data_IF_212217072348
#
_entry.id   IF_212217072348
#
_cell.length_a   1.000
_cell.length_b   1.000
_cell.length_c   1.000
_cell.angle_alpha   90.00
_cell.angle_beta   90.00
_cell.angle_gamma   90.00
#
_symmetry.space_group_name_H-M   'P 1'
#
loop_
_entity.id
_entity.type
_entity.pdbx_description
1 polymer ?
#
# COMPACT_ATOMS: atom_id res chain seq x y z
N UNK A 1 70.72 -27.51 -51.79
CA UNK A 1 70.45 -26.42 -52.21
C UNK A 1 68.83 -26.99 -51.15
N UNK A 2 68.77 -26.10 -50.21
CA UNK A 2 67.82 -25.71 -48.65
C UNK A 2 66.63 -25.78 -49.54
N UNK A 3 65.64 -26.62 -49.36
CA UNK A 3 63.77 -26.29 -49.76
C UNK A 3 63.42 -25.88 -48.06
N UNK A 4 63.35 -24.92 -47.96
CA UNK A 4 62.46 -23.53 -47.05
C UNK A 4 60.85 -24.45 -46.60
N UNK A 5 60.87 -24.21 -45.35
CA UNK A 5 59.24 -23.95 -44.98
C UNK A 5 58.39 -23.10 -45.11
N UNK A 6 57.43 -22.86 -45.23
CA UNK A 6 55.92 -22.10 -44.97
C UNK A 6 54.59 -22.77 -44.53
N UNK A 7 54.36 -22.73 -43.29
CA UNK A 7 53.38 -23.12 -42.25
C UNK A 7 52.79 -22.14 -42.10
N UNK A 8 51.27 -21.96 -43.05
CA UNK A 8 50.44 -21.13 -42.86
C UNK A 8 49.97 -21.04 -41.38
N UNK A 9 50.22 -20.10 -40.43
CA UNK A 9 49.51 -20.07 -38.76
C UNK A 9 48.12 -19.19 -39.30
N UNK A 10 47.49 -19.47 -39.56
CA UNK A 10 45.88 -18.77 -39.30
C UNK A 10 45.70 -18.33 -38.16
N UNK A 11 46.00 -17.03 -37.51
CA UNK A 11 45.84 -16.53 -36.45
C UNK A 11 44.10 -15.87 -36.72
N UNK A 12 43.59 -16.37 -35.88
CA UNK A 12 41.88 -16.29 -35.88
C UNK A 12 41.96 -15.31 -34.15
N UNK A 13 41.62 -14.22 -34.97
CA UNK A 13 41.79 -12.94 -33.80
C UNK A 13 40.30 -13.00 -33.14
N UNK A 14 40.21 -13.33 -32.24
CA UNK A 14 38.95 -13.54 -31.57
C UNK A 14 38.76 -12.48 -30.80
N UNK A 15 38.14 -11.25 -31.73
CA UNK A 15 37.75 -10.11 -31.31
C UNK A 15 36.41 -10.44 -30.15
N UNK A 16 37.07 -10.26 -28.95
CA UNK A 16 35.76 -10.37 -28.26
C UNK A 16 34.95 -9.42 -28.27
N UNK A 17 33.81 -9.08 -28.70
CA UNK A 17 33.23 -7.70 -28.69
C UNK A 17 32.06 -8.04 -27.55
N UNK A 18 32.19 -7.02 -26.50
CA UNK A 18 31.67 -6.55 -25.31
C UNK A 18 30.14 -5.77 -26.29
N UNK A 19 29.73 -6.68 -25.87
CA UNK A 19 28.01 -6.48 -26.65
C UNK A 19 27.69 -5.59 -25.29
N UNK A 20 27.66 -3.89 -25.23
CA UNK A 20 27.37 -3.14 -24.99
C UNK A 20 25.71 -3.54 -25.02
N UNK A 21 25.08 -3.75 -23.56
CA UNK A 21 23.83 -3.22 -23.07
C UNK A 21 23.31 -2.78 -24.04
N UNK A 22 22.12 -3.32 -25.23
CA UNK A 22 21.47 -1.52 -25.70
C UNK A 22 20.90 -0.97 -24.68
N UNK A 23 20.99 0.60 -24.08
CA UNK A 23 20.30 1.38 -23.66
C UNK A 23 18.70 1.48 -24.10
N UNK A 24 18.11 1.23 -23.06
CA UNK A 24 16.33 1.09 -23.36
C UNK A 24 16.16 2.95 -23.40
N UNK A 25 15.65 3.55 -24.34
CA UNK A 25 15.18 4.82 -24.99
C UNK A 25 13.57 4.91 -25.18
N UNK A 26 12.90 5.91 -25.01
CA UNK A 26 11.99 5.73 -25.42
C UNK A 26 11.62 5.42 -26.73
N UNK A 27 10.57 5.85 -27.22
CA UNK A 27 10.13 5.45 -28.47
C UNK A 27 9.74 7.12 -28.90
N UNK A 28 10.44 7.17 -30.60
CA UNK A 28 10.18 8.57 -30.59
C UNK A 28 8.75 9.02 -30.84
N UNK A 29 8.91 10.49 -30.53
CA UNK A 29 7.09 10.85 -30.31
C UNK A 29 6.40 10.91 -29.16
N UNK A 30 7.19 9.81 -28.38
CA UNK A 30 5.95 9.17 -27.46
C UNK A 30 5.00 9.91 -25.87
N UNK A 31 3.69 9.63 -26.29
CA UNK A 31 2.85 10.33 -25.85
C UNK A 31 2.10 9.63 -24.44
N UNK A 32 1.92 9.54 -23.67
CA UNK A 32 1.86 9.22 -22.16
C UNK A 32 0.86 9.69 -21.55
N UNK A 33 -0.15 9.02 -21.65
CA UNK A 33 -1.44 9.02 -20.38
C UNK A 33 -1.57 8.42 -19.34
N UNK A 34 -0.90 9.67 -17.91
CA UNK A 34 -0.72 8.84 -16.54
C UNK A 34 -1.60 9.26 -15.90
N UNK A 35 -2.03 8.24 -15.01
CA UNK A 35 -3.39 8.19 -14.05
C UNK A 35 -2.92 8.26 -12.95
N UNK A 36 -3.20 9.09 -11.98
CA UNK A 36 -2.85 9.67 -10.74
C UNK A 36 -4.18 10.14 -9.70
N UNK A 37 -3.90 9.93 -8.77
CA UNK A 37 -4.59 10.38 -7.72
C UNK A 37 -4.99 11.75 -7.94
N UNK A 38 -6.14 11.55 -7.50
CA UNK A 38 -6.51 13.57 -7.19
C UNK A 38 -5.37 14.34 -6.42
N UNK A 39 -5.65 15.75 -6.41
CA UNK A 39 -4.65 16.33 -5.49
C UNK A 39 -3.44 16.25 -5.56
N UNK A 40 -2.55 16.23 -4.76
CA UNK A 40 -1.06 15.76 -4.09
C UNK A 40 -0.71 14.87 -4.93
N UNK A 41 -0.82 13.77 -5.40
CA UNK A 41 -0.91 12.77 -6.57
C UNK A 41 -0.84 13.49 -7.52
N UNK A 42 -1.62 13.77 -8.01
CA UNK A 42 -1.61 14.45 -9.59
C UNK A 42 -0.96 15.49 -9.49
N UNK A 43 -0.13 16.07 -8.69
CA UNK A 43 0.75 17.16 -8.69
C UNK A 43 1.77 17.07 -8.79
N UNK A 44 2.82 15.97 -8.05
CA UNK A 44 3.72 15.37 -8.51
C UNK A 44 3.92 14.14 -9.12
N UNK A 45 2.61 13.92 -10.17
CA UNK A 45 3.27 13.04 -11.25
C UNK A 45 3.63 13.77 -12.53
N UNK A 46 2.80 15.26 -11.78
CA UNK A 46 3.22 16.52 -13.11
C UNK A 46 4.58 16.69 -13.17
N UNK A 47 5.04 17.20 -12.06
CA UNK A 47 6.74 17.34 -11.36
C UNK A 47 7.38 15.61 -12.01
N UNK A 48 7.04 14.36 -11.61
CA UNK A 48 7.91 13.75 -12.31
C UNK A 48 7.82 13.97 -13.58
N UNK A 49 7.12 14.17 -14.49
CA UNK A 49 7.19 13.75 -16.03
C UNK A 49 7.96 15.23 -16.35
N UNK A 50 8.26 16.04 -15.40
CA UNK A 50 8.94 17.80 -16.38
C UNK A 50 10.36 16.68 -15.87
N UNK A 51 10.67 16.03 -14.92
CA UNK A 51 12.10 16.08 -14.14
C UNK A 51 12.45 14.97 -15.36
N UNK A 52 11.70 14.19 -15.42
CA UNK A 52 12.02 12.40 -16.57
C UNK A 52 12.93 13.19 -17.77
N UNK A 53 11.93 14.19 -18.10
CA UNK A 53 12.32 14.98 -19.50
C UNK A 53 13.74 15.45 -19.44
N UNK A 54 14.10 16.49 -18.24
CA UNK A 54 14.66 17.28 -17.96
C UNK A 54 16.22 16.18 -17.75
N UNK A 55 15.67 15.13 -17.03
CA UNK A 55 17.18 14.30 -16.25
C UNK A 55 17.77 13.67 -17.35
N UNK A 56 17.02 13.13 -18.36
CA UNK A 56 17.44 12.18 -19.44
C UNK A 56 17.09 12.74 -20.68
N UNK A 57 17.20 14.59 -20.98
CA UNK A 57 17.48 14.55 -22.68
C UNK A 57 16.10 13.79 -23.07
N UNK A 58 15.14 13.29 -22.37
CA UNK A 58 14.10 12.77 -23.75
C UNK A 58 12.91 14.11 -23.89
N UNK A 59 12.04 13.70 -25.04
CA UNK A 59 11.06 14.29 -25.71
C UNK A 59 9.50 13.76 -25.56
N UNK A 60 9.14 13.15 -24.39
CA UNK A 60 7.81 12.87 -24.22
C UNK A 60 6.97 13.55 -23.83
N UNK A 61 5.84 13.52 -24.31
CA UNK A 61 4.81 14.37 -24.73
C UNK A 61 3.84 13.68 -23.47
N UNK A 62 3.32 14.14 -21.74
CA UNK A 62 2.22 14.19 -21.07
C UNK A 62 1.21 14.19 -21.00
N UNK A 63 -0.03 13.72 -20.60
CA UNK A 63 -1.68 14.56 -20.32
C UNK A 63 -1.61 13.53 -19.02
N UNK A 64 -2.62 14.10 -18.65
CA UNK A 64 -2.93 13.25 -16.99
C UNK A 64 -4.45 13.32 -16.86
N UNK A 65 -4.64 12.17 -15.74
CA UNK A 65 -6.09 12.00 -15.51
C UNK A 65 -6.20 11.76 -14.12
N UNK A 66 -6.97 12.15 -13.44
CA UNK A 66 -7.29 12.15 -12.37
C UNK A 66 -8.45 10.83 -11.80
N UNK A 67 -8.17 9.70 -11.49
CA UNK A 67 -8.63 8.76 -10.76
C UNK A 67 -8.50 7.91 -9.83
N UNK A 68 -9.25 7.25 -8.87
CA UNK A 68 -9.24 7.44 -7.38
C UNK A 68 -8.56 5.29 -7.79
N UNK A 69 -7.49 5.35 -6.78
CA UNK A 69 -6.69 3.96 -7.38
C UNK A 69 -7.49 2.59 -7.11
N UNK A 70 -8.86 2.93 -6.68
CA UNK A 70 -9.84 2.12 -6.47
C UNK A 70 -10.25 1.44 -7.49
N UNK A 71 -10.82 2.43 -8.47
CA UNK A 71 -11.12 2.23 -10.05
C UNK A 71 -11.23 2.03 -10.67
N UNK A 72 -8.86 2.34 -10.46
CA UNK A 72 -7.55 2.33 -11.73
C UNK A 72 -8.40 0.90 -12.53
N UNK A 73 -7.75 -0.37 -11.26
CA UNK A 73 -7.92 -1.28 -11.97
C UNK A 73 -8.85 -2.17 -12.90
N UNK A 74 -10.40 -1.52 -12.69
CA UNK A 74 -11.47 -1.92 -13.38
C UNK A 74 -11.85 -1.21 -14.75
N UNK A 75 -11.05 0.43 -14.62
CA UNK A 75 -11.12 1.46 -15.93
C UNK A 75 -10.38 1.03 -16.97
N UNK A 76 -8.60 0.43 -16.56
CA UNK A 76 -7.46 -0.43 -17.00
C UNK A 76 -8.12 -0.92 -18.14
N UNK A 77 -9.21 -2.00 -17.50
CA UNK A 77 -9.56 -2.81 -18.63
C UNK A 77 -11.11 -2.43 -19.40
N UNK A 78 -11.67 -2.07 -18.95
CA UNK A 78 -12.98 -0.73 -19.58
C UNK A 78 -12.57 -0.42 -21.05
N UNK A 79 -11.48 1.18 -20.34
CA UNK A 79 -10.53 1.42 -21.20
C UNK A 79 -9.65 0.94 -22.25
N UNK A 80 -9.30 -0.46 -22.36
CA UNK A 80 -8.25 -0.78 -22.95
C UNK A 80 -8.35 -1.32 -24.28
N UNK A 81 -7.77 -0.18 -24.98
CA UNK A 81 -8.63 -0.17 -26.92
C UNK A 81 -9.00 1.08 -26.79
N UNK A 82 -8.88 1.84 -25.93
CA UNK A 82 -9.62 3.16 -26.20
C UNK A 82 -8.01 4.54 -26.44
N UNK A 83 -8.21 5.68 -26.88
CA UNK A 83 -7.75 6.47 -26.20
C UNK A 83 -7.55 7.39 -24.94
N UNK A 84 -8.52 6.80 -24.54
CA UNK A 84 -8.25 7.19 -22.76
C UNK A 84 -7.61 6.34 -21.98
N UNK A 85 -7.27 5.28 -22.54
CA UNK A 85 -6.85 4.06 -21.80
C UNK A 85 -5.19 4.70 -20.89
N UNK A 86 -5.06 5.00 -19.94
CA UNK A 86 -3.40 4.94 -18.98
C UNK A 86 -2.59 4.36 -19.37
N UNK A 87 -1.01 5.11 -20.14
CA UNK A 87 -0.22 3.60 -20.44
C UNK A 87 0.68 3.58 -18.85
N UNK A 88 0.61 4.46 -18.10
CA UNK A 88 1.25 4.46 -16.86
C UNK A 88 -0.25 4.91 -15.87
N UNK A 89 -0.14 3.62 -14.95
CA UNK A 89 -1.53 3.98 -13.94
C UNK A 89 -0.58 3.43 -12.59
N UNK A 90 -1.42 4.43 -11.39
CA UNK A 90 -1.10 3.92 -9.49
C UNK A 90 -2.19 3.01 -9.75
N UNK A 91 -2.42 1.73 -8.56
CA UNK A 91 -2.70 1.07 -8.24
C UNK A 91 -2.29 0.37 -6.99
N UNK A 92 -3.29 0.19 -6.28
CA UNK A 92 -3.36 -0.34 -5.11
C UNK A 92 -2.88 -2.08 -5.14
N UNK A 93 -1.91 -2.72 -4.42
CA UNK A 93 -1.44 -4.30 -4.91
C UNK A 93 -2.07 -4.95 -5.10
N UNK A 94 -3.28 -4.81 -4.00
CA UNK A 94 -4.42 -6.22 -4.40
C UNK A 94 -4.73 -6.59 -5.57
N UNK A 95 -5.11 -4.86 -6.32
CA UNK A 95 -5.61 -5.34 -7.64
C UNK A 95 -4.72 -5.95 -8.70
N UNK A 96 -3.57 -5.95 -8.54
CA UNK A 96 -2.57 -6.41 -9.72
C UNK A 96 -2.68 -7.64 -10.17
N UNK A 97 -3.17 -8.95 -9.23
CA UNK A 97 -3.45 -10.18 -9.98
C UNK A 97 -4.41 -10.48 -10.85
N UNK A 98 -5.79 -9.49 -10.39
CA UNK A 98 -6.55 -9.24 -11.27
C UNK A 98 -6.26 -8.82 -12.98
N UNK A 99 -5.43 -7.42 -12.89
CA UNK A 99 -5.51 -7.00 -13.91
C UNK A 99 -4.28 -7.87 -14.86
N UNK A 100 -3.27 -8.79 -14.12
CA UNK A 100 -2.38 -9.78 -14.99
C UNK A 100 -3.00 -10.96 -15.65
N UNK A 101 -4.24 -11.63 -14.87
CA UNK A 101 -5.13 -12.63 -15.36
C UNK A 101 -6.16 -12.15 -16.67
N UNK A 102 -6.40 -10.74 -16.47
CA UNK A 102 -7.17 -10.40 -17.39
C UNK A 102 -6.37 -9.83 -18.42
N UNK A 103 -5.21 -9.81 -18.45
CA UNK A 103 -4.17 -9.10 -19.71
C UNK A 103 -4.14 -7.93 -19.83
N UNK A 104 -4.40 -6.85 -18.23
CA UNK A 104 -4.45 -4.98 -18.38
C UNK A 104 -3.00 -5.17 -18.01
N UNK A 105 -1.71 -5.61 -17.80
CA UNK A 105 -0.71 -4.95 -17.42
C UNK A 105 0.15 -6.06 -18.23
N UNK A 106 0.98 -5.05 -18.45
CA UNK A 106 2.31 -5.50 -19.10
C UNK A 106 3.86 -6.02 -17.89
N UNK A 107 4.47 -7.11 -18.39
CA UNK A 107 5.76 -7.42 -17.22
C UNK A 107 6.52 -6.40 -17.44
N UNK A 108 7.23 -6.10 -16.13
CA UNK A 108 8.37 -4.91 -15.46
C UNK A 108 9.66 -5.67 -16.50
N UNK A 109 10.25 -4.91 -17.31
CA UNK A 109 11.51 -5.45 -17.80
C UNK A 109 12.34 -4.68 -17.78
N UNK A 110 12.18 -4.01 -16.76
CA UNK A 110 13.43 -2.74 -16.28
C UNK A 110 13.62 -2.93 -14.80
N UNK A 111 14.82 -2.45 -14.21
CA UNK A 111 15.46 -2.28 -13.12
C UNK A 111 14.57 -3.26 -12.32
N UNK A 112 14.46 -4.92 -12.40
CA UNK A 112 14.28 -6.01 -11.77
C UNK A 112 15.12 -6.34 -10.58
N UNK A 113 16.22 -6.08 -11.05
CA UNK A 113 17.48 -6.23 -9.84
C UNK A 113 17.71 -5.15 -8.78
N UNK A 114 16.84 -3.83 -9.20
CA UNK A 114 17.25 -3.23 -8.26
C UNK A 114 15.79 -2.86 -7.12
N UNK A 115 14.80 -3.17 -7.78
CA UNK A 115 13.64 -2.93 -6.87
C UNK A 115 13.68 -4.27 -6.06
N UNK A 116 14.41 -5.43 -5.91
CA UNK A 116 14.72 -6.51 -5.44
C UNK A 116 15.83 -6.36 -4.26
N UNK A 117 16.65 -5.21 -4.83
CA UNK A 117 17.64 -5.14 -4.25
C UNK A 117 17.01 -3.77 -2.86
N UNK A 118 16.70 -2.71 -3.35
CA UNK A 118 16.32 -1.72 -3.03
C UNK A 118 15.33 -1.45 -1.88
N UNK A 119 14.10 -1.82 -2.42
CA UNK A 119 12.98 -2.19 -2.05
C UNK A 119 12.90 -2.86 -0.88
N UNK A 120 11.94 -2.57 0.48
CA UNK A 120 11.69 -3.89 1.55
C UNK A 120 10.67 -5.13 0.96
N UNK A 121 11.12 -6.22 1.68
CA UNK A 121 10.60 -7.18 1.04
C UNK A 121 8.96 -7.62 0.82
N UNK A 122 8.30 -6.78 1.52
CA UNK A 122 6.90 -6.41 0.94
C UNK A 122 6.60 -5.98 0.02
N UNK A 123 7.03 -5.22 -0.29
CA UNK A 123 6.72 -3.95 -1.49
C UNK A 123 7.59 -4.52 -3.05
N UNK A 124 8.42 -5.61 -2.87
CA UNK A 124 8.85 -5.99 -4.10
C UNK A 124 8.24 -7.53 -4.13
N UNK A 125 7.24 -8.76 -3.17
CA UNK A 125 5.98 -9.06 -3.34
C UNK A 125 5.19 -8.56 -3.31
N UNK A 126 4.97 -7.56 -3.51
CA UNK A 126 3.77 -6.90 -3.98
C UNK A 126 3.80 -6.22 -5.85
N UNK A 127 4.92 -6.41 -5.68
CA UNK A 127 5.06 -5.80 -7.20
C UNK A 127 5.03 -7.21 -8.02
N UNK A 128 4.91 -8.68 -8.00
CA UNK A 128 4.72 -9.34 -7.84
C UNK A 128 3.84 -9.81 -8.20
N UNK A 129 3.31 -11.12 -9.40
CA UNK A 129 2.30 -12.01 -9.45
C UNK A 129 3.24 -13.47 -10.23
N UNK A 130 2.74 -14.66 -9.42
CA UNK A 130 3.50 -15.94 -10.11
C UNK A 130 4.47 -15.44 -9.88
N UNK A 131 5.36 -14.96 -9.18
CA UNK A 131 6.93 -14.60 -9.10
C UNK A 131 7.48 -13.93 -10.18
N UNK A 132 6.52 -13.41 -11.14
CA UNK A 132 6.69 -12.26 -12.55
C UNK A 132 6.79 -10.79 -12.02
N UNK A 133 7.53 -10.15 -11.86
CA UNK A 133 7.34 -8.44 -11.77
C UNK A 133 6.44 -7.72 -12.76
N UNK A 134 5.49 -7.16 -11.84
CA UNK A 134 4.75 -6.28 -13.13
C UNK A 134 4.52 -4.52 -12.78
N UNK A 135 4.75 -4.43 -11.54
CA UNK A 135 4.13 -3.20 -11.36
C UNK A 135 6.15 -2.71 -10.41
N UNK A 136 5.86 -1.06 -10.30
CA UNK A 136 6.92 -0.60 -9.47
C UNK A 136 6.57 0.12 -7.90
N UNK A 137 6.95 -0.35 -7.46
CA UNK A 137 6.43 -0.16 -6.09
C UNK A 137 6.83 1.53 -5.63
N UNK A 138 5.90 2.31 -5.26
CA UNK A 138 5.67 3.89 -5.31
C UNK A 138 5.93 4.41 -3.96
N UNK A 139 5.03 4.05 -2.91
CA UNK A 139 4.68 3.85 -1.62
C UNK A 139 4.19 2.83 -0.99
N UNK A 140 4.05 3.23 0.75
CA UNK A 140 3.25 2.21 1.33
C UNK A 140 2.06 2.76 2.47
N UNK A 141 1.54 1.96 2.89
CA UNK A 141 0.71 2.93 3.76
C UNK A 141 0.20 1.42 5.08
N UNK A 142 -0.17 1.65 6.08
CA UNK A 142 -1.10 0.87 6.64
C UNK A 142 -2.18 1.86 7.78
N UNK A 143 -2.47 1.11 8.68
CA UNK A 143 -3.61 1.94 9.23
C UNK A 143 -2.45 2.43 10.61
N UNK A 144 -3.16 3.73 11.23
CA UNK A 144 -2.71 4.42 12.10
C UNK A 144 -3.42 4.57 13.62
N UNK A 145 -3.38 4.81 14.79
CA UNK A 145 -4.06 5.17 15.73
C UNK A 145 -4.43 6.67 15.94
N UNK A 146 -5.04 7.09 15.50
CA UNK A 146 -5.03 8.80 15.84
C UNK A 146 -5.86 9.38 17.38
N UNK A 147 -5.37 9.59 18.12
CA UNK A 147 -6.29 10.65 19.21
C UNK A 147 -6.17 12.06 19.34
N UNK A 148 -6.73 12.54 20.09
CA UNK A 148 -7.16 13.48 20.40
C UNK A 148 -6.53 14.11 21.58
N UNK A 149 -5.23 14.76 21.54
CA UNK A 149 -4.79 15.15 23.22
C UNK A 149 -5.02 15.61 24.38
N UNK A 150 -6.94 16.34 23.81
CA UNK A 150 -7.49 17.50 24.60
C UNK A 150 -8.40 16.00 25.33
N UNK A 151 -8.19 14.74 25.41
CA UNK A 151 -9.33 13.51 25.72
C UNK A 151 -8.36 12.88 26.49
N UNK A 152 -7.14 12.64 25.41
CA UNK A 152 -6.31 11.90 25.97
C UNK A 152 -4.96 12.50 25.83
N UNK A 153 -4.67 12.82 27.40
CA UNK A 153 -3.34 14.03 27.61
C UNK A 153 -2.07 12.80 27.02
N UNK A 154 -1.94 11.75 26.97
CA UNK A 154 -0.98 10.33 26.79
C UNK A 154 -0.95 9.54 25.50
N UNK A 155 -0.53 9.68 25.01
CA UNK A 155 -0.20 8.51 23.83
C UNK A 155 -0.62 6.82 24.29
N UNK A 156 -2.35 6.59 24.42
CA UNK A 156 -2.39 5.23 24.47
C UNK A 156 -1.13 4.20 24.14
N UNK A 157 -1.19 3.30 25.32
CA UNK A 157 0.04 2.32 24.64
C UNK A 157 -1.15 0.66 24.30
N UNK A 158 -2.01 0.71 25.39
CA UNK A 158 -2.89 -0.54 25.25
C UNK A 158 -4.41 -0.46 24.95
N UNK A 159 -4.96 -0.85 24.14
CA UNK A 159 -6.58 -0.89 24.22
C UNK A 159 -7.16 -0.73 25.49
N UNK A 160 -7.04 -1.81 26.68
CA UNK A 160 -6.90 -1.64 28.13
C UNK A 160 -7.46 -0.21 28.59
N UNK A 161 -6.18 0.70 28.32
CA UNK A 161 -5.87 1.86 28.88
C UNK A 161 -7.23 3.15 28.00
N UNK A 162 -7.47 2.68 26.53
CA UNK A 162 -8.87 3.64 26.31
C UNK A 162 -10.06 2.63 26.86
N UNK A 163 -10.35 1.34 26.65
CA UNK A 163 -11.58 0.64 27.33
C UNK A 163 -11.51 1.34 28.65
N UNK A 164 -10.57 1.82 29.79
CA UNK A 164 -10.58 2.26 31.40
C UNK A 164 -11.33 3.88 31.08
N UNK A 165 -10.72 4.48 29.92
CA UNK A 165 -10.90 5.45 29.68
C UNK A 165 -12.70 6.05 29.17
N UNK A 166 -13.13 4.72 28.54
CA UNK A 166 -14.18 5.14 27.90
C UNK A 166 -15.26 4.59 29.51
N UNK A 167 -15.32 4.06 30.35
CA UNK A 167 -16.48 4.07 31.43
C UNK A 167 -16.61 5.52 31.97
N UNK A 168 -15.97 6.15 31.69
CA UNK A 168 -16.50 7.94 31.94
C UNK A 168 -16.35 8.27 30.79
N UNK A 169 -15.88 8.61 29.64
CA UNK A 169 -16.13 9.45 28.78
C UNK A 169 -17.32 8.92 27.34
N UNK A 170 -17.53 7.57 27.40
CA UNK A 170 -18.69 6.74 26.76
C UNK A 170 -20.09 7.53 26.84
N UNK A 171 -20.49 8.17 26.16
CA UNK A 171 -21.78 8.48 25.74
C UNK A 171 -22.94 8.53 25.07
N UNK A 172 -23.64 7.55 24.74
CA UNK A 172 -24.24 7.27 23.36
C UNK A 172 -24.94 8.31 22.61
N UNK A 173 -26.10 9.05 24.09
CA UNK A 173 -26.85 10.45 23.99
C UNK A 173 -26.13 11.14 23.41
N UNK A 174 -24.96 11.52 23.90
CA UNK A 174 -24.13 12.79 22.80
C UNK A 174 -22.85 12.32 21.75
N UNK A 175 -23.20 11.02 21.75
CA UNK A 175 -22.48 10.11 20.36
C UNK A 175 -20.88 10.79 20.71
N UNK A 176 -20.66 10.40 22.26
CA UNK A 176 -19.02 10.57 22.79
C UNK A 176 -19.01 8.70 23.18
N UNK A 177 -17.90 8.58 22.08
CA UNK A 177 -17.02 7.17 22.06
C UNK A 177 -15.49 7.66 22.53
N UNK A 178 -14.76 6.79 23.45
CA UNK A 178 -13.27 6.36 23.73
C UNK A 178 -12.71 5.70 22.22
N UNK A 179 -13.22 5.16 21.68
CA UNK A 179 -12.88 4.56 20.23
C UNK A 179 -13.55 4.22 19.28
N UNK A 180 -13.43 4.31 17.80
CA UNK A 180 -13.97 4.29 16.86
C UNK A 180 -12.78 3.88 16.05
N UNK A 181 -13.64 2.88 14.67
CA UNK A 181 -13.31 2.38 13.60
C UNK A 181 -14.17 1.82 13.14
N UNK A 182 -13.85 1.39 11.60
CA UNK A 182 -15.04 0.51 10.88
C UNK A 182 -15.30 -0.91 10.77
N UNK A 183 -15.78 -0.87 12.29
CA UNK A 183 -15.62 -2.68 12.58
C UNK A 183 -16.00 -3.90 11.53
N UNK A 184 -17.12 -3.25 10.58
CA UNK A 184 -17.48 -4.11 9.77
C UNK A 184 -16.52 -4.52 8.62
N UNK A 185 -15.75 -3.34 8.28
CA UNK A 185 -14.61 -3.03 7.12
C UNK A 185 -13.36 -4.33 7.53
N UNK A 186 -13.36 -5.00 6.70
CA UNK A 186 -12.56 -6.41 7.03
C UNK A 186 -10.95 -5.73 6.77
N UNK A 187 -10.94 -5.03 6.16
CA UNK A 187 -9.23 -4.50 5.78
C UNK A 187 -9.01 -3.90 7.03
N UNK A 188 -9.74 -3.07 8.59
CA UNK A 188 -9.88 -2.39 9.76
C UNK A 188 -9.59 -3.41 10.41
N UNK A 189 -10.52 -3.96 10.51
CA UNK A 189 -10.85 -5.40 11.78
C UNK A 189 -9.52 -6.22 11.63
N UNK A 190 -9.07 -6.44 10.42
CA UNK A 190 -8.07 -7.59 10.18
C UNK A 190 -7.04 -7.86 11.16
N UNK A 191 -6.64 -6.79 11.69
CA UNK A 191 -5.35 -6.30 12.78
C UNK A 191 -6.05 -7.14 13.81
N UNK A 192 -6.72 -7.35 14.43
CA UNK A 192 -7.50 -8.22 15.52
C UNK A 192 -7.29 -9.60 15.52
N UNK A 193 -7.87 -9.93 14.09
CA UNK A 193 -7.75 -11.49 13.44
C UNK A 193 -6.39 -11.61 13.64
N UNK A 194 -5.33 -10.95 12.97
CA UNK A 194 -3.95 -11.66 12.88
C UNK A 194 -3.28 -11.30 13.69
N UNK A 195 -3.51 -11.03 14.91
CA UNK A 195 -2.89 -10.73 15.82
C UNK A 195 -2.12 -11.47 16.95
N UNK A 196 -3.23 -12.96 16.79
CA UNK A 196 -2.73 -14.10 16.96
C UNK A 196 -2.53 -15.41 16.70
N UNK A 197 -1.66 -15.01 15.34
CA UNK A 197 -1.80 -16.09 13.88
C UNK A 197 -2.72 -16.13 13.19
N UNK A 198 -3.77 -15.27 12.99
CA UNK A 198 -5.03 -15.82 11.87
C UNK A 198 -4.55 -15.60 10.63
N UNK A 199 -4.46 -16.32 10.26
CA UNK A 199 -4.18 -15.47 8.33
C UNK A 199 -5.20 -16.45 7.60
N UNK A 200 -5.64 -15.09 6.42
CA UNK A 200 -6.68 -15.85 5.19
C UNK A 200 -5.91 -16.84 4.55
N UNK A 201 -4.86 -16.97 4.15
CA UNK A 201 -4.39 -18.03 2.96
C UNK A 201 -2.72 -18.26 3.52
N UNK A 202 -2.65 -19.75 3.71
CA UNK A 202 -1.15 -20.10 4.19
C UNK A 202 -0.01 -20.01 2.91
N UNK A 203 1.14 -20.21 3.81
CA UNK A 203 2.44 -20.06 2.82
C UNK A 203 2.19 -18.66 2.51
N UNK A 204 2.36 -17.20 3.79
CA UNK A 204 2.56 -15.79 3.10
C UNK A 204 1.56 -15.69 2.42
N UNK A 205 0.03 -16.11 2.20
CA UNK A 205 -1.06 -16.08 1.46
C UNK A 205 -1.06 -15.99 0.07
N UNK A 206 -0.30 -17.36 -0.34
CA UNK A 206 -0.08 -17.90 -1.46
C UNK A 206 -0.47 -19.43 -1.52
N UNK A 207 -1.38 -19.73 -0.94
CA UNK A 207 -1.56 -21.24 -0.65
C UNK A 207 -3.31 -21.54 -0.51
N UNK A 208 -3.99 -21.37 -1.51
CA UNK A 208 -5.42 -20.64 -1.36
C UNK A 208 -6.02 -21.75 -0.43
N UNK A 209 -5.85 -23.12 -0.35
CA UNK A 209 -5.98 -24.44 0.18
C UNK A 209 -5.83 -24.72 1.19
N UNK A 210 -5.25 -23.49 1.85
CA UNK A 210 -4.99 -23.86 3.50
C UNK A 210 -5.12 -22.20 4.29
N UNK A 211 -7.02 -22.89 4.65
CA UNK A 211 -7.62 -21.26 4.95
C UNK A 211 -7.01 -21.24 6.86
N UNK A 212 -6.84 -20.11 7.22
CA UNK A 212 -6.64 -20.03 8.52
C UNK A 212 -7.80 -19.07 9.44
N UNK A 213 -8.84 -18.59 8.49
CA UNK A 213 -9.64 -17.71 8.77
C UNK A 213 -10.91 -18.09 10.17
N UNK A 214 -10.26 -19.45 10.48
CA UNK A 214 -11.22 -20.06 11.67
C UNK A 214 -10.57 -20.71 12.35
N UNK A 215 -8.56 -20.92 12.38
CA UNK A 215 -7.97 -21.40 13.24
C UNK A 215 -8.25 -20.80 14.53
N UNK A 216 -7.32 -21.20 15.45
CA UNK A 216 -7.05 -21.09 16.96
C UNK A 216 -6.82 -19.55 17.18
N UNK A 217 -5.99 -19.39 16.62
CA UNK A 217 -5.31 -17.76 16.83
C UNK A 217 -6.45 -16.54 16.11
N UNK A 218 -7.02 -16.91 14.87
CA UNK A 218 -8.09 -16.17 14.47
C UNK A 218 -9.19 -16.33 15.45
N UNK A 219 -9.76 -17.27 16.04
CA UNK A 219 -10.57 -17.43 17.50
C UNK A 219 -10.31 -16.40 18.04
N UNK A 220 -9.26 -16.78 18.92
CA UNK A 220 -8.84 -16.00 19.89
C UNK A 220 -8.29 -14.42 19.71
N UNK A 221 -7.95 -14.00 18.43
CA UNK A 221 -7.90 -12.40 18.32
C UNK A 221 -9.67 -11.98 17.89
N UNK A 222 -10.46 -12.53 17.22
CA UNK A 222 -11.59 -12.33 17.40
C UNK A 222 -12.28 -11.71 18.49
N UNK A 223 -12.05 -12.91 19.42
CA UNK A 223 -13.16 -12.92 20.70
C UNK A 223 -12.24 -11.69 21.70
N UNK A 224 -10.59 -11.25 21.51
CA UNK A 224 -10.36 -10.34 21.84
C UNK A 224 -10.86 -8.84 21.44
N UNK A 225 -10.89 -8.47 20.42
CA UNK A 225 -11.68 -7.57 19.87
C UNK A 225 -12.86 -7.45 20.40
N UNK A 226 -13.52 -8.68 20.40
CA UNK A 226 -15.09 -8.43 21.01
C UNK A 226 -15.00 -7.55 22.98
N UNK A 227 -13.86 -7.67 23.11
CA UNK A 227 -13.69 -6.60 24.49
C UNK A 227 -13.41 -5.12 24.12
N UNK A 228 -13.35 -4.67 23.00
CA UNK A 228 -13.80 -3.33 22.80
C UNK A 228 -14.63 -2.72 22.10
N UNK A 229 -15.29 -3.82 22.12
CA UNK A 229 -17.50 -3.07 22.29
C UNK A 229 -17.55 -2.31 23.52
N UNK A 230 -17.05 -2.18 24.66
CA UNK A 230 -16.84 -1.16 26.10
C UNK A 230 -16.24 -0.06 25.18
N UNK A 231 -15.32 0.27 24.45
CA UNK A 231 -15.05 1.82 23.93
C UNK A 231 -15.89 1.90 22.57
N UNK A 232 -15.79 1.31 21.91
CA UNK A 232 -16.61 0.95 20.73
C UNK A 232 -17.91 1.06 20.98
N UNK A 233 -18.50 1.57 21.49
CA UNK A 233 -20.32 1.18 22.20
C UNK A 233 -21.18 1.90 20.69
N UNK A 234 -20.49 1.92 19.75
CA UNK A 234 -21.59 2.59 18.95
C UNK A 234 -22.18 1.79 17.70
N UNK A 235 -23.48 1.69 17.34
CA UNK A 235 -24.09 1.31 16.43
C UNK A 235 -23.13 1.08 14.97
N UNK A 236 -22.40 -0.51 14.69
CA UNK A 236 -21.44 -0.08 13.98
C UNK A 236 -21.91 -0.14 12.56
N UNK A 237 -23.29 -0.14 12.08
CA UNK A 237 -23.92 -0.03 10.84
C UNK A 237 -24.04 1.32 10.47
N UNK A 238 -24.01 2.56 11.48
CA UNK A 238 -24.25 3.94 11.53
C UNK A 238 -22.72 4.12 11.38
N UNK A 239 -21.95 3.58 11.52
CA UNK A 239 -20.18 4.40 11.58
C UNK A 239 -19.52 3.64 9.80
N UNK A 240 -20.26 3.12 9.25
CA UNK A 240 -19.75 2.44 8.21
C UNK A 240 -18.81 3.42 6.97
N UNK A 241 -19.50 4.77 7.12
CA UNK A 241 -18.63 5.77 6.07
C UNK A 241 -17.87 6.17 7.08
N UNK A 242 -16.54 6.27 6.52
CA UNK A 242 -15.65 7.08 7.45
C UNK A 242 -15.79 8.61 7.40
N UNK A 243 -16.19 8.81 6.83
CA UNK A 243 -16.66 10.90 6.97
C UNK A 243 -17.52 11.07 8.16
N UNK A 244 -18.31 10.35 8.69
CA UNK A 244 -19.07 10.15 9.90
C UNK A 244 -18.06 9.68 11.25
N UNK A 245 -17.30 8.56 10.77
CA UNK A 245 -16.45 8.47 11.92
C UNK A 245 -15.62 9.88 12.40
N UNK A 246 -14.62 10.33 11.14
CA UNK A 246 -14.05 11.24 11.03
C UNK A 246 -14.37 12.78 11.73
N UNK A 247 -15.68 13.02 11.25
CA UNK A 247 -16.71 14.33 12.00
C UNK A 247 -16.56 13.84 13.14
N UNK A 248 -17.08 12.41 13.52
CA UNK A 248 -17.04 12.73 15.30
C UNK A 248 -15.82 13.38 15.98
N UNK A 249 -14.88 12.79 15.52
CA UNK A 249 -13.37 12.61 15.99
C UNK A 249 -13.06 14.51 16.00
N UNK A 250 -13.67 14.91 14.26
CA UNK A 250 -12.68 16.31 14.39
C UNK A 250 -13.98 17.16 15.26
N UNK A 251 -15.12 16.92 15.75
CA UNK A 251 -16.00 17.52 16.64
C UNK A 251 -15.60 17.40 18.53
N UNK A 252 -14.71 16.46 18.51
CA UNK A 252 -13.91 15.93 19.92
C UNK A 252 -14.88 14.80 20.65
N UNK A 253 -15.91 14.44 19.76
CA UNK A 253 -16.56 13.52 20.18
C UNK A 253 -16.04 12.22 20.61
N UNK A 254 -15.23 11.94 19.98
CA UNK A 254 -14.01 10.54 19.55
C UNK A 254 -12.59 10.80 20.22
N UNK A 255 -12.19 10.14 21.83
CA UNK A 255 -10.82 10.08 21.70
C UNK A 255 -9.74 9.95 21.25
N UNK A 256 -10.14 7.97 20.56
CA UNK A 256 -9.23 7.85 19.55
C UNK A 256 -9.78 6.78 18.43
N UNK A 257 -9.13 7.00 17.34
CA UNK A 257 -9.86 7.33 15.83
C UNK A 257 -8.58 5.95 15.04
N UNK A 258 -9.20 5.21 14.65
CA UNK A 258 -8.25 4.11 13.90
C UNK A 258 -8.62 4.22 12.60
N UNK A 259 -7.99 4.76 11.59
CA UNK A 259 -8.19 5.24 10.07
C UNK A 259 -6.33 5.25 9.38
N UNK A 260 -6.25 4.87 8.16
CA UNK A 260 -5.19 5.27 7.37
C UNK A 260 -4.36 6.79 7.58
N UNK A 261 -3.48 6.93 6.50
CA UNK A 261 -2.67 7.96 6.67
C UNK A 261 -3.74 9.27 5.74
N UNK A 262 -4.38 8.64 4.74
CA UNK A 262 -5.36 9.56 3.79
C UNK A 262 -6.10 10.48 4.76
N UNK A 263 -6.36 10.27 5.98
CA UNK A 263 -7.36 10.83 6.93
C UNK A 263 -6.16 12.10 7.46
N UNK A 264 -4.74 12.35 7.79
CA UNK A 264 -4.06 13.10 8.44
C UNK A 264 -4.58 14.68 8.17
N UNK A 265 -4.76 14.65 5.99
CA UNK A 265 -4.55 16.12 6.50
C UNK A 265 -5.78 17.04 6.54
N UNK A 266 -7.27 15.89 6.68
CA UNK A 266 -8.02 16.28 7.18
C UNK A 266 -8.47 16.69 8.52
N UNK A 267 -7.73 16.18 9.65
CA UNK A 267 -7.64 16.13 11.12
C UNK A 267 -6.90 16.84 11.10
N UNK A 268 -5.77 17.05 10.87
CA UNK A 268 -5.18 18.74 10.76
C UNK A 268 -5.43 19.22 10.52
N UNK A 269 -6.29 19.94 9.34
CA UNK A 269 -7.27 20.84 8.96
C UNK A 269 -8.15 21.22 9.71
N UNK A 270 -8.97 19.87 10.74
CA UNK A 270 -9.84 21.02 11.63
C UNK A 270 -9.42 21.48 12.68
N UNK A 271 -7.94 21.67 13.40
CA UNK A 271 -7.65 22.46 14.33
C UNK A 271 -7.63 21.30 15.11
N UNK A 272 -8.09 20.57 15.51
CA UNK A 272 -8.27 19.03 16.75
C UNK A 272 -6.52 19.14 17.22
N UNK A 273 -6.43 18.91 18.58
CA UNK A 273 -5.01 18.60 19.26
C UNK A 273 -4.45 17.32 18.53
N UNK A 274 -3.98 17.14 17.69
CA UNK A 274 -3.59 15.45 17.02
C UNK A 274 -2.90 14.92 17.64
N UNK A 275 -2.51 13.90 18.01
CA UNK A 275 -2.11 12.70 18.17
C UNK A 275 -2.21 11.89 17.05
N UNK A 276 -0.39 10.90 16.90
CA UNK A 276 -0.89 9.83 16.08
C UNK A 276 0.50 8.99 16.79
N UNK A 277 -0.19 7.61 16.83
CA UNK A 277 0.71 6.41 17.09
C UNK A 277 0.43 5.33 16.76
N UNK A 278 1.04 3.92 16.40
CA UNK A 278 1.37 2.83 16.10
C UNK A 278 0.03 2.12 16.45
N UNK A 279 -0.67 1.17 16.30
CA UNK A 279 -1.64 0.39 16.98
C UNK A 279 -1.29 -0.01 18.43
N UNK A 280 -2.32 0.63 19.36
CA UNK A 280 -1.79 -0.14 20.84
C UNK A 280 -1.91 -1.58 21.19
N UNK A 281 -1.42 -2.18 21.75
CA UNK A 281 -1.46 -3.86 22.17
C UNK A 281 -3.00 -3.82 22.57
N UNK A 282 -3.37 -5.09 22.48
CA UNK A 282 -4.20 -5.50 22.76
C UNK A 282 -4.18 -7.17 23.25
N UNK A 283 -4.51 -7.22 24.84
CA UNK A 283 -3.95 -8.38 25.64
C UNK A 283 -2.66 -9.01 25.67
N UNK A 284 -1.96 -7.93 25.57
CA UNK A 284 -0.20 -7.99 25.88
C UNK A 284 0.22 -8.35 23.84
N UNK A 285 -0.58 -8.40 23.14
CA UNK A 285 -0.63 -8.76 21.63
C UNK A 285 -0.17 -7.62 21.00
N UNK A 286 0.68 -7.51 19.31
CA UNK A 286 0.17 -6.05 18.77
C UNK A 286 -0.71 -6.46 17.75
N UNK A 287 -1.70 -5.68 17.50
CA UNK A 287 -2.57 -6.19 16.14
C UNK A 287 -1.90 -6.08 15.04
N UNK A 288 -2.08 -6.81 14.18
CA UNK A 288 -1.50 -6.80 12.54
C UNK A 288 -2.42 -6.49 11.44
N UNK A 289 -1.95 -5.21 10.89
CA UNK A 289 -2.61 -4.43 10.08
C UNK A 289 -2.46 -5.01 8.47
N UNK A 290 -3.44 -4.45 7.56
CA UNK A 290 -2.72 -4.78 6.37
C UNK A 290 -1.61 -4.11 6.09
N UNK A 291 -0.74 -3.96 5.00
CA UNK A 291 0.12 -2.97 4.06
C UNK A 291 -0.70 -2.90 3.17
N UNK A 292 -0.76 -2.03 2.48
CA UNK A 292 -1.17 -1.41 1.11
C UNK A 292 -0.01 -0.49 0.70
N UNK A 293 0.45 -1.83 -0.56
CA UNK A 293 1.77 -0.82 -1.38
C UNK A 293 0.80 -0.60 -2.54
N UNK A 294 1.07 0.86 -2.96
CA UNK A 294 1.03 0.92 -4.13
C UNK A 294 2.39 1.19 -5.68
N UNK A 295 1.42 0.48 -6.59
CA UNK A 295 2.01 0.18 -7.58
C UNK A 295 2.25 1.06 -8.52
N UNK A 296 3.19 2.15 -9.22
CA UNK A 296 3.16 2.30 -10.52
C UNK A 296 3.27 1.49 -11.64
N UNK A 297 1.97 1.07 -12.54
CA UNK A 297 1.95 0.06 -13.60
C UNK A 297 2.13 0.31 -14.89
N UNK A 298 2.41 -0.13 -16.14
CA UNK A 298 2.08 -0.25 -17.54
C UNK A 298 0.98 -1.22 -17.95
N UNK A 299 0.35 -0.18 -18.41
CA UNK A 299 -0.85 -1.05 -19.11
C UNK A 299 0.04 -1.95 -20.42
N UNK A 300 -0.95 -2.94 -20.49
CA UNK A 300 -0.30 -3.99 -21.57
C UNK A 300 -1.35 -3.52 -22.94
N UNK A 301 -2.22 -2.08 -22.76
CA UNK A 301 -2.68 -1.59 -23.88
C UNK A 301 -1.57 -0.43 -24.77
N UNK A 302 -0.47 0.23 -24.19
CA UNK A 302 0.32 1.16 -24.15
C UNK A 302 0.76 0.82 -25.72
N UNK A 303 0.94 1.93 -26.34
CA UNK A 303 1.59 2.09 -27.57
C UNK A 303 2.93 2.14 -27.78
N UNK A 304 3.47 2.78 -26.26
CA UNK A 304 4.82 3.16 -25.95
C UNK A 304 5.49 2.48 -24.81
N UNK A 305 5.78 1.61 -25.10
CA UNK A 305 6.37 0.57 -24.09
C UNK A 305 7.20 1.19 -23.27
N UNK A 306 7.98 1.51 -23.91
CA UNK A 306 9.64 1.73 -23.26
C UNK A 306 9.71 2.97 -22.68
N UNK A 307 9.03 3.84 -23.34
CA UNK A 307 8.29 5.06 -22.29
C UNK A 307 8.13 4.85 -21.20
N UNK A 308 7.03 4.01 -21.41
CA UNK A 308 6.34 3.68 -19.99
C UNK A 308 6.58 3.32 -19.22
N UNK A 309 7.71 2.12 -19.23
CA UNK A 309 8.40 1.54 -18.35
C UNK A 309 9.76 2.21 -18.04
N UNK A 310 10.47 2.79 -18.81
CA UNK A 310 11.57 3.95 -18.35
C UNK A 310 10.29 5.02 -17.05
N UNK A 311 9.63 5.50 -17.57
CA UNK A 311 8.77 6.54 -16.75
C UNK A 311 8.13 5.90 -15.55
N UNK A 312 7.99 4.96 -15.48
CA UNK A 312 7.43 3.99 -14.21
C UNK A 312 8.31 3.15 -13.20
N UNK A 313 9.56 2.96 -13.64
CA UNK A 313 10.62 2.90 -13.32
C UNK A 313 11.30 4.19 -12.69
N UNK A 314 11.34 5.43 -13.32
CA UNK A 314 11.53 6.22 -12.90
C UNK A 314 10.66 6.75 -11.64
N UNK A 315 9.82 6.46 -11.70
CA UNK A 315 8.58 7.05 -10.46
C UNK A 315 9.10 6.57 -8.55
N UNK A 316 9.67 5.49 -9.07
CA UNK A 316 10.05 4.18 -8.42
C UNK A 316 11.63 4.41 -7.93
N UNK A 317 12.62 5.39 -8.16
CA UNK A 317 13.74 5.76 -7.73
C UNK A 317 13.66 6.33 -6.76
N UNK A 318 14.65 6.52 -5.75
CA UNK A 318 15.30 7.44 -4.32
C UNK A 318 14.71 8.74 -4.34
N UNK A 319 15.40 9.78 -5.49
CA UNK A 319 14.90 10.65 -5.51
C UNK A 319 13.22 10.79 -6.13
N UNK A 320 13.07 10.25 -6.94
CA UNK A 320 10.96 10.41 -6.91
C UNK A 320 10.30 10.45 -5.51
N UNK A 321 10.83 9.17 -4.89
CA UNK A 321 10.36 8.41 -3.73
C UNK A 321 10.81 9.56 -2.34
N UNK A 322 11.96 10.03 -2.47
CA UNK A 322 12.22 11.70 -1.86
C UNK A 322 10.89 12.68 -2.27
N UNK A 323 10.71 12.71 -3.14
CA UNK A 323 10.38 13.98 -3.39
C UNK A 323 8.71 14.13 -3.61
N UNK A 324 7.91 12.65 -3.44
CA UNK A 324 7.03 11.86 -3.03
C UNK A 324 6.73 11.98 -1.81
N UNK A 325 7.33 11.98 -0.77
CA UNK A 325 7.22 12.01 0.22
C UNK A 325 6.78 13.59 1.07
N UNK A 326 8.18 14.18 0.01
CA UNK A 326 7.99 15.52 0.62
C UNK A 326 6.53 16.32 0.04
N UNK A 327 6.36 16.34 -1.21
CA UNK A 327 4.78 16.32 -1.66
C UNK A 327 3.35 15.95 -1.14
N UNK A 328 3.35 14.74 -0.93
CA UNK A 328 1.95 14.33 -0.15
C UNK A 328 2.39 13.30 1.16
N UNK A 329 3.31 13.28 1.67
CA UNK A 329 3.97 12.37 2.79
C UNK A 329 3.42 10.94 2.79
N UNK A 330 3.12 10.54 1.54
CA UNK A 330 3.45 9.07 1.43
C UNK A 330 4.78 8.75 1.35
N UNK A 331 4.34 7.49 2.11
CA UNK A 331 5.72 6.90 2.48
C UNK A 331 6.62 6.13 1.81
N UNK A 332 7.45 6.11 1.10
CA UNK A 332 8.73 5.58 0.04
C UNK A 332 8.91 4.16 0.79
N UNK A 333 8.65 2.80 -0.39
CA UNK A 333 9.20 1.69 0.27
C UNK A 333 10.94 1.33 -0.09
N UNK A 334 11.90 2.42 -0.30
CA UNK A 334 12.62 2.32 -0.57
C UNK A 334 13.64 2.46 1.27
N UNK A 335 14.33 1.68 0.70
CA UNK A 335 14.92 1.03 2.21
C UNK A 335 15.97 1.69 2.77
N UNK A 336 16.64 2.46 2.12
CA UNK A 336 17.62 3.96 2.11
C UNK A 336 16.86 5.08 2.40
N UNK A 337 15.57 5.41 1.61
CA UNK A 337 15.19 6.72 1.62
C UNK A 337 14.13 6.52 3.15
N UNK A 338 13.80 5.53 3.62
CA UNK A 338 12.47 5.35 4.55
C UNK A 338 13.74 5.66 6.23
N UNK A 339 15.38 5.23 5.90
CA UNK A 339 16.17 5.08 6.97
C UNK A 339 16.28 6.82 7.29
N UNK A 340 16.50 7.31 5.85
CA UNK A 340 16.79 8.81 6.28
C UNK A 340 15.19 9.78 6.41
N UNK A 341 14.33 9.43 6.30
CA UNK A 341 13.19 10.30 6.89
C UNK A 341 13.09 9.62 7.77
N UNK A 342 13.40 8.82 8.65
CA UNK A 342 13.12 8.33 9.72
C UNK A 342 13.81 9.25 10.88
N UNK A 343 14.75 10.01 10.91
CA UNK A 343 15.74 11.09 11.62
C UNK A 343 14.65 12.04 11.87
N UNK A 344 13.81 12.26 10.92
CA UNK A 344 12.76 13.64 10.93
C UNK A 344 11.83 13.46 10.60
N UNK A 345 10.94 12.52 10.92
CA UNK A 345 9.88 11.73 10.65
C UNK A 345 8.90 12.29 11.41
N UNK A 346 7.84 12.61 10.78
CA UNK A 346 6.45 13.84 11.44
C UNK A 346 5.35 12.35 12.46
N UNK A 347 4.69 12.30 13.50
CA UNK A 347 4.41 11.27 13.67
C UNK A 347 3.52 10.27 13.24
N UNK A 348 3.11 10.47 12.54
CA UNK A 348 2.24 9.93 11.40
C UNK A 348 2.92 8.64 10.60
N UNK A 349 4.59 9.26 10.48
CA UNK A 349 5.70 8.72 9.39
C UNK A 349 5.89 7.49 10.42
N UNK A 350 6.49 7.81 11.32
CA UNK A 350 7.07 7.01 12.48
C UNK A 350 5.98 5.74 13.06
N UNK A 351 4.47 6.13 13.37
CA UNK A 351 3.71 5.40 13.45
C UNK A 351 3.22 4.48 12.30
N UNK A 352 3.14 4.97 11.32
CA UNK A 352 3.14 3.47 10.08
C UNK A 352 4.46 2.73 9.50
N UNK A 353 5.80 3.19 9.97
CA UNK A 353 6.81 2.71 10.02
C UNK A 353 6.61 1.48 10.88
N UNK A 354 6.08 2.23 12.33
CA UNK A 354 7.02 1.15 13.73
C UNK A 354 5.52 0.16 13.15
N UNK A 355 4.38 0.38 12.62
CA UNK A 355 2.92 -0.46 12.83
C UNK A 355 3.22 -1.52 11.42
N UNK A 356 4.02 -1.20 10.37
CA UNK A 356 4.77 -1.57 9.39
C UNK A 356 5.67 -2.75 9.51
N UNK A 357 6.25 -2.90 10.75
CA UNK A 357 7.65 -3.61 11.15
C UNK A 357 6.77 -4.89 11.59
N UNK A 358 6.26 -4.40 12.16
CA UNK A 358 5.03 -5.45 13.16
C UNK A 358 3.94 -6.78 12.10
N UNK A 359 4.16 -6.41 10.64
CA UNK A 359 3.38 -7.03 9.68
C UNK A 359 4.14 -8.13 9.52
N UNK A 360 3.99 -9.54 9.79
CA UNK A 360 4.30 -10.62 8.90
C UNK A 360 3.76 -10.47 7.41
N UNK A 361 4.86 -11.06 7.02
CA UNK A 361 5.10 -10.61 5.31
C UNK A 361 3.47 -11.40 4.91
N UNK A 362 2.63 -10.85 4.40
CA UNK A 362 1.84 -11.04 3.77
C UNK A 362 1.64 -10.64 2.13
N UNK A 363 2.25 -12.02 1.32
CA UNK A 363 2.36 -11.74 -0.19
C UNK A 363 0.97 -12.12 -0.51
N UNK A 364 -0.11 -11.01 -0.08
CA UNK A 364 -1.33 -10.96 -1.39
C UNK A 364 -1.38 -10.77 -2.67
N UNK A 365 -0.94 -11.63 -3.09
CA UNK A 365 -1.25 -11.93 -4.64
C UNK A 365 -2.08 -13.17 -4.86
N UNK A 366 -3.25 -12.71 -5.62
CA UNK A 366 -4.41 -13.27 -6.28
C UNK A 366 -5.56 -13.53 -4.91
N UNK A 367 -6.45 -13.04 -5.64
CA UNK A 367 -7.67 -13.19 -4.74
C UNK A 367 -8.43 -12.77 -3.46
N UNK A 368 -8.37 -11.75 -3.29
CA UNK A 368 -9.61 -10.62 -2.74
C UNK A 368 -10.98 -10.44 -3.44
N UNK A 369 -11.69 -11.45 -3.43
CA UNK A 369 -13.09 -10.85 -3.45
C UNK A 369 -13.82 -11.35 -2.50
N UNK A 370 -13.13 -11.73 -1.50
CA UNK A 370 -14.95 -11.67 -0.55
C UNK A 370 -15.48 -10.97 0.24
N UNK A 371 -16.45 -10.51 -0.39
CA UNK A 371 -17.67 -9.58 -0.01
C UNK A 371 -17.83 -9.54 1.17
N UNK A 372 -17.76 -8.63 1.55
CA UNK A 372 -18.15 -8.42 2.84
C UNK A 372 -19.08 -8.79 3.86
N UNK A 373 -20.10 -9.38 2.90
CA UNK A 373 -21.32 -10.22 4.00
C UNK A 373 -20.67 -11.66 4.29
N UNK A 374 -19.38 -12.15 3.91
CA UNK A 374 -19.06 -13.32 4.57
C UNK A 374 -18.42 -13.03 6.47
N UNK A 375 -17.48 -11.99 6.21
CA UNK A 375 -16.74 -11.28 7.52
C UNK A 375 -17.99 -11.34 8.74
N UNK A 376 -19.05 -10.62 8.38
CA UNK A 376 -20.01 -10.21 9.30
C UNK A 376 -20.64 -11.66 9.66
N UNK A 377 -20.84 -12.74 8.71
CA UNK A 377 -21.55 -14.07 9.35
C UNK A 377 -20.21 -14.97 9.95
N UNK A 378 -19.07 -14.59 9.55
CA UNK A 378 -18.05 -15.46 10.79
C UNK A 378 -17.99 -14.59 12.05
N UNK A 379 -18.07 -13.14 11.99
CA UNK A 379 -17.96 -12.82 13.67
C UNK A 379 -19.49 -13.07 14.38
N UNK A 380 -20.60 -13.27 13.46
CA UNK A 380 -22.14 -14.07 13.99
C UNK A 380 -22.51 -15.44 14.45
N UNK A 381 -21.50 -16.10 13.66
CA UNK A 381 -21.49 -17.43 13.92
C UNK A 381 -20.88 -17.59 15.08
N UNK A 382 -19.36 -17.00 15.29
CA UNK A 382 -18.34 -17.11 16.79
C UNK A 382 -18.99 -16.47 17.71
N UNK A 383 -19.99 -15.45 17.21
CA UNK A 383 -20.41 -14.47 18.46
C UNK A 383 -21.38 -15.32 19.19
N UNK A 384 -22.16 -16.13 18.69
CA UNK A 384 -23.07 -17.37 19.19
C UNK A 384 -23.02 -18.37 20.20
N UNK A 385 -21.36 -18.81 19.66
CA UNK A 385 -20.93 -19.94 20.96
C UNK A 385 -20.45 -19.40 21.92
N UNK A 386 -20.52 -18.20 22.19
CA UNK A 386 -19.78 -17.08 23.45
C UNK A 386 -21.42 -17.36 24.52
N UNK A 387 -22.20 -18.28 24.07
CA UNK A 387 -23.27 -18.01 25.26
C UNK A 387 -22.91 -19.15 26.50
N UNK A 388 -22.53 -18.92 27.10
CA UNK A 388 -22.82 -19.41 28.51
C UNK A 388 -21.53 -19.19 29.58
#
# INVERSE_FOLDING_TARGET
>A
MKKAILSAVLATSCICGSAMAQEIVPEADAKLMVWADHGASTKFMKYAAEEFNKQNGYNVEFTFRSLSPVDTATRLIQDGGTTQVGDVVEIEHDTLGRLVVAGGVMENLVSTDRIEKEMIPGAVAASKANNVGYGFPVSFATLAMYYNKDLLNEEPKTFEEIIEFSKTFNNSRQKKYALLWNVQNYYESRMFFAMNGGYEFGNEGSNPQDLGIANEGAVQGLTAMLKLKEANSANSADLTDPQVRRGLFQEGKVAALIDGPWAEAGLKKSGINLGVTSIPTLDGHHPRTFSTVRLAVVSAFTEYPRASQLFADFLSSEAMAEKRYEMTGAIPPVATVMKEIESSATPLTQAVINQASMLTQCRLSLRWAISGNQWLRLLLRYGTTVKT
#
